data_IF_825773703543
#
_entry.id   IF_825773703543
#
_cell.length_a   1.000
_cell.length_b   1.000
_cell.length_c   1.000
_cell.angle_alpha   90.00
_cell.angle_beta   90.00
_cell.angle_gamma   90.00
#
_symmetry.space_group_name_H-M   'P 1'
#
loop_
_entity.id
_entity.type
_entity.pdbx_description
1 polymer ?
#
# COMPACT_ATOMS: atom_id res chain seq x y z
N UNK A 1 39.16 51.36 75.20
CA UNK A 1 39.36 51.51 73.74
C UNK A 1 39.84 50.65 73.26
N UNK A 2 39.69 49.53 73.06
CA UNK A 2 40.02 48.09 72.13
C UNK A 2 38.72 47.27 71.80
N UNK A 3 37.41 47.23 71.95
CA UNK A 3 36.20 46.49 71.58
C UNK A 3 35.63 46.98 70.25
N UNK A 4 35.96 48.10 69.92
CA UNK A 4 35.00 48.80 68.37
C UNK A 4 35.62 48.60 67.70
N UNK A 5 36.74 47.93 67.25
CA UNK A 5 37.47 47.75 66.04
C UNK A 5 37.37 46.32 65.51
N UNK A 6 37.30 45.73 66.24
CA UNK A 6 36.69 43.88 65.76
C UNK A 6 36.00 44.05 65.56
N UNK A 7 34.54 44.62 65.78
CA UNK A 7 33.12 44.55 65.14
C UNK A 7 33.10 45.04 63.57
N UNK A 8 33.69 46.28 63.41
CA UNK A 8 33.40 46.86 61.97
C UNK A 8 34.67 46.07 61.16
N UNK A 9 35.43 45.62 61.48
CA UNK A 9 36.21 44.25 60.75
C UNK A 9 35.35 43.20 60.11
N UNK A 10 34.66 43.14 61.69
CA UNK A 10 33.81 41.68 60.93
C UNK A 10 32.95 41.14 59.91
N UNK A 11 32.10 43.02 59.81
CA UNK A 11 31.13 43.64 59.65
C UNK A 11 31.55 43.66 57.85
N UNK A 12 32.61 44.24 57.40
CA UNK A 12 33.14 44.42 55.98
C UNK A 12 33.67 43.03 55.27
N UNK A 13 34.43 42.14 56.25
CA UNK A 13 34.76 40.86 55.70
C UNK A 13 33.41 39.81 55.44
N UNK A 14 32.17 40.47 56.53
CA UNK A 14 31.02 39.45 55.68
C UNK A 14 30.42 40.33 54.56
N UNK A 15 30.62 41.53 54.46
CA UNK A 15 30.21 42.22 53.20
C UNK A 15 30.53 41.23 52.16
N UNK A 16 32.01 41.62 52.05
CA UNK A 16 33.20 40.96 51.42
C UNK A 16 32.44 39.51 50.75
N UNK A 17 32.14 39.11 51.63
CA UNK A 17 32.25 37.35 51.70
C UNK A 17 30.89 37.47 50.82
N UNK A 18 29.40 38.29 51.07
CA UNK A 18 28.03 38.24 50.74
C UNK A 18 28.07 38.85 49.07
N UNK A 19 28.99 39.29 48.51
CA UNK A 19 28.91 40.06 47.40
C UNK A 19 30.70 39.91 46.62
N UNK A 20 31.34 38.41 46.84
CA UNK A 20 32.21 38.38 46.29
C UNK A 20 32.27 36.94 45.17
N UNK A 21 31.11 36.49 45.06
CA UNK A 21 30.76 35.10 44.13
C UNK A 21 29.33 35.31 43.33
N UNK A 22 29.32 36.89 42.41
CA UNK A 22 28.95 36.37 41.27
C UNK A 22 29.86 36.47 39.99
N UNK A 23 30.77 35.43 39.78
CA UNK A 23 31.47 35.12 38.39
C UNK A 23 29.87 34.79 37.97
N UNK A 24 29.38 35.67 37.40
CA UNK A 24 28.77 35.66 35.42
C UNK A 24 29.35 34.30 34.92
N UNK A 25 29.01 33.16 35.88
CA UNK A 25 28.87 31.89 34.64
C UNK A 25 27.19 32.22 34.31
N UNK A 26 27.67 32.85 33.26
CA UNK A 26 26.10 32.41 32.24
C UNK A 26 26.17 30.74 32.34
N UNK A 27 25.07 30.48 32.73
CA UNK A 27 24.99 29.03 32.65
C UNK A 27 24.26 29.00 31.26
N UNK A 28 25.13 28.23 30.66
CA UNK A 28 24.70 28.17 28.97
C UNK A 28 23.79 26.91 29.18
N UNK A 29 22.66 27.84 29.24
CA UNK A 29 21.00 26.71 29.63
C UNK A 29 21.55 25.52 28.27
N UNK A 30 22.04 24.29 28.97
CA UNK A 30 22.35 23.08 28.14
C UNK A 30 20.96 23.57 27.03
N UNK A 31 21.64 23.22 25.71
CA UNK A 31 20.87 23.10 24.38
C UNK A 31 19.58 22.82 24.54
N UNK A 32 18.63 23.77 25.08
CA UNK A 32 16.77 23.27 24.98
C UNK A 32 17.10 22.16 23.90
N UNK A 33 16.90 20.84 23.98
CA UNK A 33 16.20 19.58 23.46
C UNK A 33 15.17 20.35 22.93
N UNK A 34 14.95 20.06 21.15
CA UNK A 34 14.34 20.73 20.45
C UNK A 34 13.30 19.29 20.63
N UNK A 35 12.51 20.01 21.78
CA UNK A 35 10.91 18.67 22.17
C UNK A 35 10.55 18.91 21.00
N UNK A 36 9.93 19.86 19.71
CA UNK A 36 9.17 19.58 19.11
C UNK A 36 8.02 20.20 19.64
N UNK A 37 7.16 20.39 18.51
CA UNK A 37 5.52 20.57 19.03
C UNK A 37 4.70 19.44 18.53
N UNK A 38 3.76 19.09 19.31
CA UNK A 38 2.54 17.81 19.11
C UNK A 38 2.00 17.91 17.92
N UNK A 39 1.69 19.04 17.24
CA UNK A 39 1.53 19.03 15.76
C UNK A 39 2.15 20.02 15.21
N UNK A 40 2.46 20.05 13.86
CA UNK A 40 3.53 20.81 12.83
C UNK A 40 2.58 21.08 11.92
N UNK A 41 2.89 21.76 11.42
CA UNK A 41 2.03 22.67 9.74
C UNK A 41 2.65 23.26 9.08
N UNK A 42 3.24 22.76 7.90
CA UNK A 42 3.88 23.35 6.68
C UNK A 42 2.08 23.75 5.91
N UNK A 43 2.47 25.28 5.79
CA UNK A 43 1.48 26.26 5.08
C UNK A 43 2.62 27.15 4.69
N UNK A 44 1.53 28.38 3.76
CA UNK A 44 1.77 29.30 2.97
C UNK A 44 2.59 28.83 2.19
N UNK A 45 3.15 29.46 0.83
CA UNK A 45 3.90 29.62 0.28
C UNK A 45 5.18 29.58 -0.10
N UNK A 46 5.75 28.46 0.79
CA UNK A 46 7.28 28.42 1.24
C UNK A 46 8.20 28.08 0.53
N UNK A 47 9.80 28.53 -0.03
CA UNK A 47 10.50 27.72 -0.35
C UNK A 47 11.13 26.37 -0.12
N UNK A 48 12.02 25.70 -0.60
CA UNK A 48 11.96 24.68 0.16
C UNK A 48 13.16 24.83 1.12
N UNK A 49 13.96 25.97 1.65
CA UNK A 49 14.88 26.23 2.43
C UNK A 49 14.07 27.11 3.55
N UNK A 50 13.07 27.65 3.61
CA UNK A 50 11.72 27.89 4.38
C UNK A 50 11.18 26.39 5.01
N UNK A 51 10.84 25.40 4.19
CA UNK A 51 10.20 24.37 4.63
C UNK A 51 10.69 23.38 5.95
N UNK A 52 12.22 23.57 5.21
CA UNK A 52 13.32 22.53 5.42
C UNK A 52 13.37 23.02 7.08
N UNK A 53 13.51 24.60 6.85
CA UNK A 53 14.06 25.41 8.28
C UNK A 53 13.00 25.35 9.16
N UNK A 54 11.25 25.26 9.20
CA UNK A 54 10.64 25.40 9.84
C UNK A 54 10.42 23.96 10.09
N UNK A 55 10.43 22.58 9.62
CA UNK A 55 10.35 20.88 10.00
C UNK A 55 11.50 20.89 10.48
N UNK A 56 12.88 21.51 10.79
CA UNK A 56 13.63 21.42 11.84
C UNK A 56 14.07 21.72 13.03
N UNK A 57 12.81 22.89 12.83
CA UNK A 57 12.93 23.75 14.27
C UNK A 57 11.86 23.33 15.01
N UNK A 58 10.11 22.81 14.16
CA UNK A 58 9.41 22.61 14.66
C UNK A 58 8.90 20.88 14.98
N UNK A 59 9.73 19.92 14.21
CA UNK A 59 9.66 18.30 14.51
C UNK A 59 10.74 18.13 15.79
N UNK A 60 10.30 17.06 16.88
CA UNK A 60 11.05 16.72 17.45
C UNK A 60 10.22 15.71 18.23
N UNK A 61 10.92 15.26 19.81
CA UNK A 61 10.84 13.91 20.39
C UNK A 61 9.15 13.72 20.67
N UNK A 62 8.49 15.02 20.95
CA UNK A 62 6.85 14.90 21.16
C UNK A 62 6.20 15.41 20.26
N UNK A 63 6.76 15.21 18.65
CA UNK A 63 5.77 15.70 17.54
C UNK A 63 4.93 14.36 17.41
N UNK A 64 3.41 14.00 17.28
CA UNK A 64 2.71 13.43 17.00
C UNK A 64 2.30 13.41 15.70
N UNK A 65 1.63 14.48 15.13
CA UNK A 65 1.76 14.68 13.74
C UNK A 65 1.92 15.93 13.17
N UNK A 66 2.42 15.54 11.62
CA UNK A 66 2.55 16.31 10.37
C UNK A 66 1.80 16.68 9.42
N UNK A 67 1.26 17.93 9.32
CA UNK A 67 0.70 18.03 7.99
C UNK A 67 1.73 19.06 7.62
N UNK A 68 1.20 18.68 6.13
CA UNK A 68 1.95 19.57 5.06
C UNK A 68 1.03 19.99 3.69
N UNK A 69 1.08 21.17 3.69
CA UNK A 69 -0.52 21.53 2.16
C UNK A 69 -1.42 22.37 3.50
N UNK A 70 -1.71 22.64 2.38
CA UNK A 70 -3.90 23.36 2.85
C UNK A 70 -4.14 23.73 1.63
N UNK A 71 -5.29 24.78 2.11
CA UNK A 71 -6.49 24.82 0.95
C UNK A 71 -5.84 25.74 -0.26
N UNK A 72 -4.75 26.49 0.34
CA UNK A 72 -3.66 27.39 -0.92
C UNK A 72 -3.04 26.72 -1.22
N UNK A 73 -2.66 27.18 -3.05
CA UNK A 73 -1.56 26.40 -3.53
C UNK A 73 -0.18 26.82 -2.82
N UNK A 74 0.73 25.83 -3.14
CA UNK A 74 1.87 25.67 -2.75
C UNK A 74 2.70 25.52 -4.00
N UNK A 75 3.34 26.89 -4.19
CA UNK A 75 3.82 27.27 -5.56
C UNK A 75 5.36 27.04 -5.56
N UNK A 76 5.89 27.47 -4.67
CA UNK A 76 7.74 27.66 -4.50
C UNK A 76 8.05 26.05 -4.43
N UNK A 77 7.47 25.65 -3.41
CA UNK A 77 7.98 23.99 -2.79
C UNK A 77 7.82 23.24 -4.00
N UNK A 78 9.36 22.97 -4.42
CA UNK A 78 9.62 21.78 -5.00
C UNK A 78 10.12 20.55 -4.41
N UNK A 79 10.50 19.92 -3.37
CA UNK A 79 11.19 19.53 -2.51
C UNK A 79 10.75 18.90 -1.15
N UNK A 80 10.17 18.04 -0.56
CA UNK A 80 9.71 18.14 1.21
C UNK A 80 10.54 16.70 1.08
N UNK A 81 11.39 17.23 2.25
CA UNK A 81 12.35 16.44 3.25
C UNK A 81 11.85 16.45 4.82
N UNK A 82 11.36 15.07 5.18
CA UNK A 82 10.87 14.65 6.70
C UNK A 82 11.99 13.75 7.27
N UNK A 83 12.44 13.73 8.81
CA UNK A 83 12.85 13.35 9.41
C UNK A 83 12.25 13.16 10.40
N UNK A 84 11.67 11.75 10.75
CA UNK A 84 10.50 10.89 11.54
C UNK A 84 10.67 10.64 12.34
N UNK A 85 10.48 10.89 13.65
CA UNK A 85 11.05 10.56 14.57
C UNK A 85 9.87 9.42 15.47
N UNK A 86 10.17 7.96 15.95
CA UNK A 86 8.91 7.27 16.56
C UNK A 86 7.53 7.73 17.11
N UNK A 87 7.72 8.87 17.49
CA UNK A 87 6.22 9.06 18.51
C UNK A 87 5.36 9.51 17.09
N UNK A 88 5.85 10.09 16.01
CA UNK A 88 4.95 10.68 15.34
C UNK A 88 3.57 9.29 14.33
N UNK A 89 2.63 9.51 14.99
CA UNK A 89 1.27 9.07 14.58
C UNK A 89 0.70 9.20 13.54
N UNK A 90 1.03 10.13 12.50
CA UNK A 90 0.13 10.95 11.98
C UNK A 90 1.19 12.11 10.80
N UNK A 91 1.05 11.45 9.14
CA UNK A 91 1.60 12.40 8.28
C UNK A 91 0.91 12.10 7.33
N UNK A 92 0.56 13.68 7.38
CA UNK A 92 -0.66 14.00 5.93
C UNK A 92 -0.16 14.93 4.91
N UNK A 93 0.62 14.64 3.56
CA UNK A 93 0.73 15.62 2.56
C UNK A 93 -0.57 15.70 1.84
N UNK A 94 -1.09 16.65 2.05
CA UNK A 94 -2.44 17.13 1.42
C UNK A 94 -2.04 18.47 1.03
N UNK A 95 -2.33 18.83 -0.23
CA UNK A 95 -2.43 20.23 -0.69
C UNK A 95 -2.74 20.21 -2.32
N UNK A 96 -2.92 21.48 -2.54
CA UNK A 96 -2.25 21.95 -4.37
C UNK A 96 -1.19 22.22 -4.54
N UNK A 97 -0.30 21.48 -4.89
CA UNK A 97 1.17 21.46 -5.18
C UNK A 97 1.72 21.82 -6.79
N UNK A 98 2.25 23.10 -7.31
CA UNK A 98 1.99 23.10 -8.67
C UNK A 98 3.48 22.69 -8.98
N UNK A 99 4.27 22.78 -8.27
CA UNK A 99 6.14 22.42 -8.50
C UNK A 99 6.59 21.76 -7.68
N UNK A 100 5.86 20.59 -6.87
CA UNK A 100 6.63 19.36 -5.99
C UNK A 100 6.65 18.39 -6.84
N UNK A 101 8.14 17.91 -6.87
CA UNK A 101 8.73 16.84 -7.63
C UNK A 101 8.90 15.70 -6.91
N UNK A 102 9.46 16.20 -5.60
CA UNK A 102 10.39 15.11 -4.88
C UNK A 102 9.43 14.97 -3.16
N UNK A 103 9.26 13.94 -2.91
CA UNK A 103 8.99 13.71 -1.30
C UNK A 103 10.06 12.64 -0.83
N UNK A 104 10.89 12.27 0.45
CA UNK A 104 11.87 11.91 0.94
C UNK A 104 11.15 12.02 2.64
N UNK A 105 11.17 10.60 2.74
CA UNK A 105 10.44 10.73 4.08
C UNK A 105 11.71 9.41 4.98
N UNK A 106 12.49 10.00 6.14
CA UNK A 106 13.37 8.97 6.97
C UNK A 106 12.53 8.59 7.93
N UNK A 107 12.08 7.17 8.74
CA UNK A 107 11.87 7.55 9.80
C UNK A 107 12.66 6.31 10.47
N UNK A 108 12.37 5.97 11.85
CA UNK A 108 13.48 5.08 12.76
C UNK A 108 12.65 3.32 13.05
N UNK A 109 13.21 2.96 12.46
CA UNK A 109 12.24 1.71 13.11
C UNK A 109 11.19 1.17 12.96
N UNK A 110 10.38 0.65 13.86
CA UNK A 110 9.09 0.67 14.05
C UNK A 110 8.15 1.50 14.32
N UNK A 111 6.91 1.61 13.28
CA UNK A 111 6.15 2.90 13.70
C UNK A 111 4.75 2.23 13.32
N UNK A 112 4.14 1.47 14.18
CA UNK A 112 3.42 0.94 14.36
C UNK A 112 1.60 1.13 13.84
N UNK A 113 1.94 2.67 14.63
CA UNK A 113 0.84 3.69 14.63
C UNK A 113 0.91 4.97 13.93
N UNK A 114 1.99 4.80 13.01
CA UNK A 114 1.94 5.59 11.65
C UNK A 114 1.03 5.56 10.33
N UNK A 115 0.21 6.41 11.16
CA UNK A 115 -1.19 6.37 9.36
C UNK A 115 -0.06 7.62 8.38
N UNK A 116 0.34 7.17 7.19
CA UNK A 116 1.37 7.81 6.24
C UNK A 116 0.17 8.09 5.22
N UNK A 117 0.00 9.63 4.76
CA UNK A 117 -1.30 9.91 3.52
C UNK A 117 -0.12 10.81 2.80
N UNK A 118 0.28 10.63 1.41
CA UNK A 118 0.53 11.19 0.79
C UNK A 118 -0.86 11.70 -0.68
N UNK A 119 -1.19 12.89 -0.80
CA UNK A 119 -2.03 13.10 -1.93
C UNK A 119 -1.87 14.61 -2.49
N UNK A 120 -1.99 14.43 -3.80
CA UNK A 120 -1.64 15.54 -4.87
C UNK A 120 -0.23 16.16 -4.86
N UNK A 121 0.30 16.65 -5.96
CA UNK A 121 1.36 17.05 -6.32
C UNK A 121 1.33 16.76 -8.06
N UNK A 122 1.08 18.03 -9.14
CA UNK A 122 0.90 17.82 -10.16
C UNK A 122 1.94 17.49 -11.10
N UNK A 123 3.20 17.97 -10.32
CA UNK A 123 4.65 17.57 -11.07
C UNK A 123 5.19 16.72 -10.48
N UNK A 124 4.48 15.29 -9.34
CA UNK A 124 5.59 14.86 -8.40
C UNK A 124 5.86 13.56 -9.06
N UNK A 125 6.99 13.38 -9.19
CA UNK A 125 7.85 12.48 -10.27
C UNK A 125 8.46 11.42 -8.92
N UNK A 126 9.17 11.58 -7.80
CA UNK A 126 9.26 10.79 -6.96
C UNK A 126 9.25 10.95 -5.51
N UNK A 127 8.52 9.54 -4.55
CA UNK A 127 8.18 9.64 -3.63
C UNK A 127 9.28 8.48 -2.64
N UNK A 128 10.37 8.48 -2.09
CA UNK A 128 11.05 8.16 -1.53
C UNK A 128 10.84 7.89 0.27
N UNK A 129 10.61 6.69 0.74
CA UNK A 129 10.68 6.53 1.69
C UNK A 129 11.87 5.30 2.64
N UNK A 130 12.02 5.32 3.57
CA UNK A 130 13.69 4.77 4.33
C UNK A 130 13.95 4.75 5.92
N UNK A 131 14.35 3.74 6.04
CA UNK A 131 14.03 3.61 7.35
C UNK A 131 12.84 2.75 8.64
N UNK A 132 11.98 3.18 7.74
CA UNK A 132 10.33 2.69 8.88
C UNK A 132 10.45 1.24 8.16
N UNK A 133 10.59 0.16 9.35
CA UNK A 133 10.09 -1.19 9.08
C UNK A 133 8.64 -1.82 9.46
N UNK A 134 7.90 -1.18 9.94
CA UNK A 134 6.49 -1.29 9.90
C UNK A 134 5.40 -0.03 10.32
N UNK A 135 4.35 -0.14 9.64
CA UNK A 135 3.64 0.77 9.29
C UNK A 135 2.28 0.53 9.86
N UNK A 136 1.05 1.57 10.23
CA UNK A 136 -0.20 1.00 10.20
C UNK A 136 -0.49 1.28 9.07
N UNK A 137 -0.78 2.51 8.81
CA UNK A 137 -1.55 2.53 7.09
C UNK A 137 -0.54 3.52 6.40
N UNK A 138 -0.58 3.20 4.90
CA UNK A 138 0.25 3.74 4.01
C UNK A 138 -0.72 4.00 2.81
N UNK A 139 -1.24 5.31 2.35
CA UNK A 139 -1.81 5.87 1.37
C UNK A 139 -1.75 6.83 0.24
N UNK A 140 -1.41 6.51 -0.85
CA UNK A 140 -1.20 7.42 -2.05
C UNK A 140 -1.96 7.35 -2.75
N UNK A 141 -2.62 9.28 -2.71
CA UNK A 141 -3.42 9.65 -3.68
C UNK A 141 -2.52 10.12 -5.02
N UNK A 142 -2.81 9.77 -6.38
CA UNK A 142 -1.54 10.66 -7.15
C UNK A 142 -2.61 10.85 -7.61
N UNK A 143 -2.45 12.48 -8.08
CA UNK A 143 -2.94 13.40 -9.27
C UNK A 143 -4.42 12.87 -10.21
N UNK A 144 -4.88 13.26 -10.51
CA UNK A 144 -5.70 12.95 -11.76
C UNK A 144 -5.12 14.37 -12.65
N UNK A 145 -4.68 14.11 -13.94
CA UNK A 145 -3.20 15.07 -14.20
C UNK A 145 -4.35 16.10 -15.19
N UNK A 146 -5.69 15.40 -15.80
CA UNK A 146 -6.51 16.31 -16.41
C UNK A 146 -6.04 16.62 -17.72
N UNK A 147 -5.77 15.69 -18.74
CA UNK A 147 -5.49 15.63 -20.16
C UNK A 147 -3.80 15.98 -20.69
N UNK A 148 -3.09 16.69 -19.15
CA UNK A 148 -1.77 16.99 -19.45
C UNK A 148 -0.76 15.55 -19.34
N UNK A 149 0.05 15.14 -20.67
CA UNK A 149 0.29 13.85 -20.99
C UNK A 149 1.13 13.32 -19.82
N UNK A 150 1.43 11.64 -19.83
CA UNK A 150 2.08 10.97 -19.12
C UNK A 150 2.95 11.13 -18.04
N UNK A 151 2.36 11.55 -16.76
CA UNK A 151 3.11 11.62 -15.49
C UNK A 151 3.55 10.39 -14.72
N UNK A 152 4.99 10.32 -14.69
CA UNK A 152 5.94 9.28 -14.42
C UNK A 152 5.75 9.92 -13.10
N UNK A 153 5.58 8.60 -12.29
CA UNK A 153 5.68 8.43 -10.67
C UNK A 153 6.60 7.57 -10.27
N UNK A 154 7.33 8.00 -9.67
CA UNK A 154 8.61 6.35 -8.92
C UNK A 154 8.20 6.32 -7.69
N UNK A 155 7.68 5.66 -7.06
CA UNK A 155 7.49 4.96 -5.56
C UNK A 155 8.70 4.07 -5.26
N UNK A 156 9.55 4.33 -4.10
CA UNK A 156 10.39 3.66 -3.83
C UNK A 156 10.19 3.44 -2.27
N UNK A 157 10.06 2.09 -1.03
CA UNK A 157 10.10 1.91 -0.21
C UNK A 157 11.29 1.19 0.09
N UNK A 158 11.94 1.67 1.10
CA UNK A 158 12.90 0.21 1.74
C UNK A 158 13.18 0.34 3.09
N UNK A 159 13.19 -0.97 3.32
CA UNK A 159 13.33 -1.54 4.93
C UNK A 159 12.17 -1.95 5.40
N UNK A 160 10.61 -1.21 5.21
CA UNK A 160 9.41 -1.56 5.25
C UNK A 160 9.01 -3.33 4.94
N UNK A 161 9.06 -3.63 6.24
CA UNK A 161 8.44 -5.17 5.93
C UNK A 161 6.92 -5.66 6.82
N UNK A 162 6.32 -4.86 7.28
CA UNK A 162 5.15 -4.84 7.83
C UNK A 162 4.11 -3.57 7.42
N UNK A 163 2.80 -3.67 7.07
CA UNK A 163 2.06 -2.60 7.27
C UNK A 163 0.40 -3.41 8.05
N UNK A 164 0.25 -3.02 9.16
CA UNK A 164 -0.33 -3.43 10.13
C UNK A 164 -1.95 -3.45 9.20
N UNK A 165 -2.63 -2.51 8.62
CA UNK A 165 -3.62 -2.45 7.80
C UNK A 165 -4.07 -2.47 6.43
N UNK A 166 -3.14 -1.42 5.61
CA UNK A 166 -3.53 -1.66 4.63
C UNK A 166 -1.97 -0.59 3.61
N UNK A 167 -1.82 -0.87 2.56
CA UNK A 167 -1.09 -0.31 1.71
C UNK A 167 -1.83 -0.12 0.18
N UNK A 168 -2.34 1.55 0.07
CA UNK A 168 -2.83 1.56 -1.34
C UNK A 168 -2.36 2.90 -1.74
N UNK A 169 -2.18 1.98 -3.60
CA UNK A 169 -2.05 3.43 -3.98
C UNK A 169 -3.21 3.65 -5.23
N UNK A 170 -3.37 4.73 -5.13
CA UNK A 170 -4.83 4.91 -6.58
C UNK A 170 -4.16 6.58 -7.63
N UNK A 171 -3.81 5.84 -8.75
CA UNK A 171 -3.06 6.96 -9.62
C UNK A 171 -4.24 7.04 -10.93
N UNK A 172 -5.01 7.31 -10.88
CA UNK A 172 -6.15 7.69 -12.16
C UNK A 172 -5.29 7.62 -13.57
N UNK A 173 -4.58 8.85 -13.09
CA UNK A 173 -3.51 8.99 -14.74
C UNK A 173 -2.06 8.95 -14.44
N UNK A 174 -1.92 8.51 -13.65
CA UNK A 174 -0.25 8.08 -13.66
C UNK A 174 -0.10 6.99 -15.19
N UNK A 175 0.92 7.82 -16.07
CA UNK A 175 1.27 6.64 -17.20
C UNK A 175 2.46 6.45 -17.06
N UNK A 176 2.69 4.78 -16.33
CA UNK A 176 4.32 3.71 -16.78
C UNK A 176 4.88 4.31 -15.46
N UNK A 177 4.34 4.67 -14.42
CA UNK A 177 4.90 4.66 -12.52
C UNK A 177 5.49 3.85 -12.70
N UNK A 178 6.23 3.50 -11.74
CA UNK A 178 7.23 2.51 -10.89
C UNK A 178 6.78 2.45 -9.52
N UNK A 179 6.50 1.24 -8.73
CA UNK A 179 5.82 0.90 -7.49
C UNK A 179 7.15 0.02 -7.13
N UNK A 180 7.77 0.40 -5.79
CA UNK A 180 8.93 -0.65 -5.46
C UNK A 180 8.75 -0.91 -3.69
N UNK A 181 8.34 -1.89 -3.77
CA UNK A 181 8.20 -2.26 -1.95
C UNK A 181 8.87 -3.52 -1.43
N UNK A 182 10.09 -4.28 -2.14
CA UNK A 182 10.63 -5.26 -1.85
C UNK A 182 11.04 -5.71 -0.81
N UNK A 183 11.33 -4.79 0.70
CA UNK A 183 11.20 -5.70 1.86
C UNK A 183 9.48 -6.02 2.28
N UNK A 184 9.25 -5.85 2.02
CA UNK A 184 7.26 -6.02 2.42
C UNK A 184 6.76 -7.49 1.99
N UNK A 185 6.94 -7.76 3.64
CA UNK A 185 6.64 -9.15 4.02
C UNK A 185 5.25 -9.42 3.93
N UNK A 186 4.37 -8.67 4.82
CA UNK A 186 3.50 -8.82 4.82
C UNK A 186 2.20 -7.85 4.93
N UNK A 187 1.22 -8.00 4.80
CA UNK A 187 0.32 -7.04 5.04
C UNK A 187 -1.29 -7.36 5.62
N UNK A 188 -1.19 -7.22 6.97
CA UNK A 188 -2.33 -7.37 7.86
C UNK A 188 -3.28 -8.53 7.91
N UNK A 189 -2.78 -9.17 9.01
CA UNK A 189 -3.10 -10.96 9.30
C UNK A 189 -4.53 -10.63 9.79
N UNK A 190 -5.00 -9.08 10.60
CA UNK A 190 -6.01 -9.84 11.58
C UNK A 190 -6.95 -8.14 11.34
N UNK A 191 -7.21 -7.71 10.48
CA UNK A 191 -8.07 -6.26 10.09
C UNK A 191 -8.78 -7.02 9.68
N UNK A 192 -10.12 -6.91 9.55
CA UNK A 192 -11.37 -7.15 8.54
C UNK A 192 -11.81 -6.27 7.09
N UNK A 193 -12.19 -7.15 6.32
CA UNK A 193 -12.40 -6.90 4.93
C UNK A 193 -12.22 -5.76 3.95
N UNK A 194 -11.55 -4.52 4.67
CA UNK A 194 -11.14 -3.65 4.28
C UNK A 194 -9.62 -3.38 3.95
N UNK A 195 -8.81 -3.92 5.05
CA UNK A 195 -7.49 -3.58 4.78
C UNK A 195 -6.52 -4.86 4.06
N UNK A 196 -5.51 -4.21 3.43
CA UNK A 196 -4.90 -4.82 2.44
C UNK A 196 -3.90 -4.13 1.31
N UNK A 197 -3.51 -4.95 0.01
CA UNK A 197 -2.59 -4.06 -0.84
C UNK A 197 -4.29 -4.06 -2.14
N UNK A 198 -3.63 -2.41 -2.38
CA UNK A 198 -4.58 -1.96 -3.26
C UNK A 198 -3.82 -1.02 -4.14
N UNK A 199 -3.67 -1.52 -5.58
CA UNK A 199 -3.17 -0.45 -6.76
C UNK A 199 -4.47 -0.75 -7.62
N UNK A 200 -4.34 1.28 -8.06
CA UNK A 200 -5.42 1.32 -9.16
C UNK A 200 -4.69 2.79 -9.88
N UNK A 201 -4.30 2.33 -11.45
CA UNK A 201 -3.58 3.34 -11.77
C UNK A 201 -2.89 2.53 -12.85
N UNK A 202 -2.34 3.26 -13.72
CA UNK A 202 -0.98 2.68 -14.80
C UNK A 202 0.04 2.55 -14.13
N UNK A 203 0.84 1.25 -13.83
CA UNK A 203 2.63 1.70 -12.93
C UNK A 203 2.55 0.03 -14.34
N UNK A 204 4.01 0.63 -14.94
CA UNK A 204 5.00 0.17 -15.89
C UNK A 204 5.53 -1.23 -15.22
N UNK A 205 6.18 -0.69 -13.75
CA UNK A 205 6.71 -1.89 -13.08
C UNK A 205 5.78 -1.69 -11.48
N UNK A 206 5.30 -2.78 -11.05
CA UNK A 206 5.18 -2.84 -9.44
C UNK A 206 5.77 -4.19 -8.96
N UNK A 207 6.79 -4.01 -8.21
CA UNK A 207 7.86 -5.03 -7.44
C UNK A 207 7.53 -4.85 -6.05
N UNK A 208 7.51 -6.22 -5.59
CA UNK A 208 7.05 -6.30 -3.76
C UNK A 208 7.60 -7.94 -3.62
N UNK A 209 8.75 -8.16 -3.98
CA UNK A 209 9.96 -9.71 -4.00
C UNK A 209 9.57 -10.64 -2.75
N UNK A 210 9.56 -9.78 -1.76
CA UNK A 210 9.09 -10.76 -0.58
C UNK A 210 7.93 -11.23 0.21
N UNK A 211 7.20 -10.11 -0.52
CA UNK A 211 5.32 -10.27 0.00
C UNK A 211 4.96 -11.90 0.14
N UNK A 212 4.26 -12.19 1.31
CA UNK A 212 4.23 -13.47 1.54
C UNK A 212 2.79 -14.10 1.84
N UNK A 213 2.37 -12.52 2.44
CA UNK A 213 1.15 -12.88 3.22
C UNK A 213 0.12 -11.60 2.86
N UNK A 214 -1.20 -11.33 2.28
CA UNK A 214 -2.10 -9.88 2.24
C UNK A 214 -3.32 -10.73 2.31
N UNK A 215 -4.05 -9.84 3.53
CA UNK A 215 -5.63 -10.19 3.59
C UNK A 215 -6.26 -9.87 2.50
N UNK A 216 -6.11 -8.78 1.65
CA UNK A 216 -6.79 -8.42 0.30
C UNK A 216 -5.70 -8.04 -0.45
N UNK A 217 -5.90 -8.65 -2.03
CA UNK A 217 -4.85 -7.43 -3.21
C UNK A 217 -6.36 -7.31 -3.99
N UNK A 218 -6.14 -6.23 -3.76
CA UNK A 218 -6.62 -5.41 -4.89
C UNK A 218 -6.40 -4.60 -6.03
N UNK A 219 -6.02 -5.51 -7.17
CA UNK A 219 -5.75 -4.85 -8.60
C UNK A 219 -6.43 -3.97 -9.63
N UNK A 220 -6.94 -2.63 -9.72
CA UNK A 220 -7.61 -2.15 -10.60
C UNK A 220 -6.39 -1.17 -11.52
N UNK A 221 -5.63 -1.81 -11.64
CA UNK A 221 -4.05 -1.60 -12.15
C UNK A 221 -4.14 -2.15 -13.67
N UNK A 222 -3.60 -0.95 -14.29
CA UNK A 222 -3.15 -0.92 -16.05
C UNK A 222 -1.79 -1.52 -15.93
N UNK A 223 -1.04 -2.60 -16.80
CA UNK A 223 0.23 -2.74 -16.97
C UNK A 223 0.78 -4.50 -17.32
N UNK A 224 1.68 -4.45 -18.27
CA UNK A 224 2.03 -5.58 -19.09
C UNK A 224 1.59 -6.99 -18.10
N UNK A 225 2.89 -6.97 -16.97
CA UNK A 225 2.65 -8.10 -16.15
C UNK A 225 2.82 -7.52 -14.55
N UNK A 226 1.60 -8.49 -13.72
CA UNK A 226 2.40 -8.48 -12.35
C UNK A 226 2.11 -9.65 -11.85
N UNK A 227 3.47 -9.63 -11.20
CA UNK A 227 3.51 -10.87 -10.02
C UNK A 227 4.31 -10.43 -9.00
N UNK A 228 3.42 -11.68 -8.11
CA UNK A 228 4.18 -11.80 -6.47
C UNK A 228 5.00 -12.94 -6.55
N UNK A 229 5.74 -12.85 -6.45
CA UNK A 229 6.37 -14.26 -6.46
C UNK A 229 7.11 -15.08 -5.61
N UNK A 230 7.34 -14.02 -4.50
CA UNK A 230 6.29 -15.13 -2.88
C UNK A 230 5.41 -15.05 -2.09
N UNK A 231 4.25 -14.36 -2.92
CA UNK A 231 2.90 -14.31 -2.29
C UNK A 231 2.21 -16.20 -2.00
N UNK A 232 2.13 -16.66 -0.76
CA UNK A 232 2.18 -17.95 -0.65
C UNK A 232 0.33 -18.12 0.05
N UNK A 233 0.09 -17.00 0.36
CA UNK A 233 -1.17 -16.96 0.98
C UNK A 233 -2.13 -15.50 0.70
N UNK A 234 -3.48 -15.74 0.77
CA UNK A 234 -4.06 -14.38 0.35
C UNK A 234 -5.51 -14.82 0.70
N UNK A 235 -6.31 -13.93 1.55
CA UNK A 235 -7.63 -13.94 1.73
C UNK A 235 -8.69 -13.79 0.43
N UNK A 236 -8.05 -12.60 -0.31
CA UNK A 236 -9.11 -12.14 -1.10
C UNK A 236 -8.18 -11.84 -2.28
N UNK A 237 -8.36 -12.19 -3.92
CA UNK A 237 -7.77 -11.51 -4.64
C UNK A 237 -9.64 -10.69 -5.44
N UNK A 238 -8.99 -9.34 -5.88
CA UNK A 238 -9.68 -8.63 -6.51
C UNK A 238 -9.32 -8.36 -7.93
N UNK A 239 -9.65 -8.66 -9.19
CA UNK A 239 -9.04 -7.87 -10.45
C UNK A 239 -9.85 -7.02 -10.83
N UNK A 240 -9.88 -6.18 -10.85
CA UNK A 240 -10.86 -5.25 -11.40
C UNK A 240 -10.59 -4.74 -13.26
N UNK A 241 -11.47 -4.45 -13.72
CA UNK A 241 -11.27 -3.94 -14.95
C UNK A 241 -10.91 -1.93 -15.33
N UNK A 242 -9.78 -2.14 -15.55
CA UNK A 242 -9.39 -0.37 -15.45
C UNK A 242 -10.37 0.45 -16.82
N UNK A 243 -11.20 1.33 -16.39
CA UNK A 243 -11.99 1.88 -17.16
C UNK A 243 -11.37 3.16 -17.79
N UNK A 244 -10.35 4.18 -17.24
CA UNK A 244 -10.02 4.64 -18.06
C UNK A 244 -9.17 4.91 -19.46
N UNK A 245 -8.36 3.84 -19.23
CA UNK A 245 -7.60 3.64 -20.19
C UNK A 245 -7.72 1.89 -21.16
N UNK A 246 -8.46 1.61 -21.81
CA UNK A 246 -8.12 0.62 -22.49
C UNK A 246 -7.45 -0.26 -23.07
N UNK A 247 -6.04 0.59 -23.68
CA UNK A 247 -5.21 0.04 -24.16
C UNK A 247 -3.81 -0.46 -23.52
N UNK A 248 -4.34 0.05 -22.13
CA UNK A 248 -3.18 -0.30 -21.18
C UNK A 248 -4.12 -1.58 -20.23
N UNK A 249 -4.23 -2.69 -20.35
CA UNK A 249 -4.82 -3.33 -19.81
C UNK A 249 -4.09 -4.39 -19.25
N UNK A 250 -4.25 -5.15 -18.46
CA UNK A 250 -3.31 -6.10 -17.27
C UNK A 250 -2.97 -7.55 -18.38
N UNK A 251 -2.22 -7.97 -18.66
CA UNK A 251 -2.02 -9.38 -19.96
C UNK A 251 -1.73 -10.12 -19.43
N UNK A 252 -0.82 -10.52 -17.96
CA UNK A 252 -0.73 -11.26 -17.23
C UNK A 252 -0.38 -10.95 -15.67
N UNK A 253 -0.95 -11.74 -15.15
CA UNK A 253 -1.33 -11.98 -13.76
C UNK A 253 -0.47 -13.27 -13.10
N UNK A 254 0.91 -13.41 -12.10
CA UNK A 254 1.65 -14.24 -11.97
C UNK A 254 1.83 -14.42 -10.34
N UNK A 255 1.62 -15.54 -10.04
CA UNK A 255 1.37 -15.95 -8.99
C UNK A 255 2.40 -17.52 -8.39
N UNK A 256 3.90 -17.47 -8.55
CA UNK A 256 4.28 -18.86 -8.66
C UNK A 256 4.49 -19.58 -7.51
N UNK A 257 4.10 -19.25 -6.64
CA UNK A 257 4.04 -19.82 -5.23
C UNK A 257 2.67 -19.86 -4.08
N UNK A 258 1.88 -19.18 -4.70
CA UNK A 258 0.51 -18.92 -4.16
C UNK A 258 -0.37 -20.44 -3.93
N UNK A 259 -0.62 -20.68 -3.07
CA UNK A 259 -0.99 -22.07 -2.35
C UNK A 259 -2.19 -22.08 -2.49
N UNK A 260 -2.71 -20.64 -1.50
CA UNK A 260 -4.29 -20.43 -0.95
C UNK A 260 -4.69 -19.78 -0.95
N UNK A 261 -5.96 -19.51 -1.63
CA UNK A 261 -7.48 -18.02 -1.76
C UNK A 261 -8.26 -18.28 -0.76
N UNK A 262 -7.84 -17.99 0.50
CA UNK A 262 -9.24 -18.67 2.00
C UNK A 262 -11.07 -17.83 1.15
N UNK A 263 -10.38 -17.12 0.73
CA UNK A 263 -12.22 -16.49 0.70
C UNK A 263 -12.91 -16.39 -0.84
N UNK A 264 -11.74 -15.69 -2.00
CA UNK A 264 -12.58 -15.46 -3.12
C UNK A 264 -11.10 -15.03 -3.67
N UNK A 265 -11.49 -15.48 -5.41
CA UNK A 265 -10.96 -14.56 -6.88
C UNK A 265 -12.04 -14.12 -7.43
N UNK A 266 -11.60 -13.07 -7.14
CA UNK A 266 -12.59 -12.55 -8.52
C UNK A 266 -11.90 -11.36 -9.70
N UNK A 267 -12.14 -11.59 -10.41
CA UNK A 267 -11.23 -11.45 -11.87
C UNK A 267 -12.42 -10.89 -13.02
N UNK A 268 -12.03 -9.97 -13.11
CA UNK A 268 -12.71 -8.89 -13.94
C UNK A 268 -11.72 -8.25 -14.85
N UNK A 269 -11.00 -8.82 -15.50
CA UNK A 269 -9.99 -8.39 -16.43
C UNK A 269 -10.58 -8.07 -18.11
N UNK A 270 -10.51 -6.76 -18.64
CA UNK A 270 -10.63 -7.01 -19.74
C UNK A 270 -9.69 -7.40 -21.07
N UNK A 271 -8.49 -7.59 -20.77
CA UNK A 271 -7.70 -8.06 -21.54
C UNK A 271 -6.65 -8.87 -20.85
N UNK A 272 -7.36 -9.97 -19.47
CA UNK A 272 -6.17 -10.45 -19.02
C UNK A 272 -6.03 -11.83 -20.19
N UNK A 273 -4.36 -12.30 -20.77
CA UNK A 273 -4.25 -12.75 -21.24
C UNK A 273 -3.94 -14.02 -20.73
N UNK A 274 -3.06 -14.18 -19.56
CA UNK A 274 -2.70 -15.27 -18.43
C UNK A 274 -2.82 -14.90 -17.31
N UNK A 275 -3.30 -15.91 -16.41
CA UNK A 275 -3.77 -16.08 -14.88
C UNK A 275 -2.87 -17.21 -14.24
N UNK A 276 -2.23 -17.53 -14.32
CA UNK A 276 -1.36 -18.24 -13.73
C UNK A 276 -0.93 -18.33 -11.57
N UNK A 277 -1.40 -19.58 -11.40
CA UNK A 277 -1.78 -19.89 -10.08
C UNK A 277 -1.03 -21.18 -10.14
N UNK A 278 -0.11 -22.22 -10.53
CA UNK A 278 0.69 -23.49 -10.20
C UNK A 278 0.29 -24.03 -9.39
N UNK A 279 0.60 -23.56 -8.54
CA UNK A 279 0.40 -24.18 -7.07
C UNK A 279 -1.02 -23.89 -5.84
N UNK A 280 -1.32 -23.24 -6.85
CA UNK A 280 -2.95 -22.93 -6.19
C UNK A 280 -3.68 -24.47 -5.97
N UNK A 281 -3.95 -24.72 -4.56
CA UNK A 281 -4.76 -26.27 -4.06
C UNK A 281 -6.14 -25.74 -3.61
N UNK A 282 -6.02 -24.51 -2.92
CA UNK A 282 -7.05 -24.04 -1.84
C UNK A 282 -8.04 -22.71 -2.65
N UNK A 283 -8.73 -22.51 -3.15
CA UNK A 283 -9.49 -21.51 -3.79
C UNK A 283 -11.57 -21.98 -2.95
N UNK A 284 -11.77 -21.14 -2.17
CA UNK A 284 -12.73 -21.18 -1.82
C UNK A 284 -14.34 -20.58 -2.96
N UNK A 285 -14.11 -19.89 -3.61
CA UNK A 285 -14.86 -19.47 -4.40
C UNK A 285 -13.93 -18.69 -5.54
N UNK A 286 -14.32 -18.92 -6.94
CA UNK A 286 -13.29 -18.59 -7.90
C UNK A 286 -14.42 -18.26 -9.02
N UNK A 287 -14.34 -16.30 -9.85
CA UNK A 287 -15.55 -15.96 -10.35
C UNK A 287 -14.21 -14.93 -11.58
N UNK A 288 -15.08 -15.20 -12.45
CA UNK A 288 -14.35 -15.01 -13.79
C UNK A 288 -15.06 -14.59 -14.69
N UNK A 289 -14.90 -12.89 -14.87
CA UNK A 289 -16.16 -12.01 -15.97
C UNK A 289 -15.15 -11.27 -17.15
N UNK A 290 -16.00 -10.69 -17.48
CA UNK A 290 -15.63 -9.65 -18.95
C UNK A 290 -14.48 -10.25 -20.01
N UNK A 291 -15.28 -11.56 -20.37
CA UNK A 291 -15.02 -11.40 -22.01
C UNK A 291 -14.22 -10.99 -22.87
N UNK A 292 -12.35 -11.78 -22.21
CA UNK A 292 -11.38 -11.98 -23.21
C UNK A 292 -10.34 -12.16 -22.14
N UNK A 293 -10.32 -13.80 -21.73
CA UNK A 293 -9.44 -14.88 -21.44
C UNK A 293 -9.50 -15.54 -23.09
N UNK A 294 -8.60 -15.51 -23.89
CA UNK A 294 -8.61 -16.69 -24.70
C UNK A 294 -8.76 -17.59 -23.88
N UNK A 295 -9.15 -18.91 -23.99
CA UNK A 295 -9.56 -20.26 -23.61
C UNK A 295 -8.50 -21.13 -23.01
N UNK A 296 -6.94 -20.55 -22.97
CA UNK A 296 -5.60 -21.45 -22.89
C UNK A 296 -4.80 -20.65 -21.82
N UNK A 297 -5.28 -20.21 -20.63
CA UNK A 297 -4.30 -19.31 -19.94
C UNK A 297 -4.84 -19.00 -18.31
N UNK A 298 -5.52 -19.77 -17.92
CA UNK A 298 -5.60 -20.01 -16.71
C UNK A 298 -5.01 -21.05 -15.33
N UNK A 299 -4.08 -21.38 -15.37
CA UNK A 299 -3.08 -22.44 -14.62
C UNK A 299 -3.33 -22.55 -13.33
N UNK A 300 -4.27 -23.30 -12.70
CA UNK A 300 -4.66 -23.88 -11.73
C UNK A 300 -5.05 -25.08 -11.78
N UNK A 301 -3.81 -26.20 -12.24
CA UNK A 301 -3.88 -27.58 -12.24
C UNK A 301 -4.19 -28.30 -10.93
N UNK A 302 -3.37 -27.70 -9.74
CA UNK A 302 -3.48 -28.28 -8.46
C UNK A 302 -4.50 -28.04 -7.74
N UNK A 303 -5.61 -27.78 -8.19
CA UNK A 303 -6.66 -27.06 -7.38
C UNK A 303 -7.51 -28.24 -7.18
N UNK A 304 -7.73 -28.79 -5.31
CA UNK A 304 -8.38 -29.51 -5.32
C UNK A 304 -9.08 -28.83 -4.19
N UNK A 305 -9.97 -27.98 -3.73
CA UNK A 305 -11.04 -27.45 -3.12
C UNK A 305 -11.33 -26.13 -4.13
N UNK A 306 -12.74 -25.97 -3.84
CA UNK A 306 -13.78 -25.17 -4.38
C UNK A 306 -15.10 -25.37 -4.41
N UNK A 307 -16.28 -24.10 -3.94
CA UNK A 307 -16.84 -24.06 -3.68
C UNK A 307 -18.01 -23.69 -4.24
N UNK A 308 -17.30 -22.89 -5.21
CA UNK A 308 -18.12 -21.21 -6.13
C UNK A 308 -17.37 -21.11 -7.43
N UNK A 309 -17.73 -21.65 -8.22
CA UNK A 309 -17.42 -21.22 -9.52
C UNK A 309 -18.22 -20.34 -10.68
N UNK A 310 -17.76 -19.75 -10.98
CA UNK A 310 -18.48 -18.97 -12.18
C UNK A 310 -17.60 -18.14 -13.25
N UNK A 311 -17.75 -18.87 -14.08
CA UNK A 311 -17.18 -18.10 -15.25
C UNK A 311 -18.36 -17.50 -16.45
N UNK A 312 -17.51 -16.35 -17.16
CA UNK A 312 -18.36 -15.46 -18.19
C UNK A 312 -17.07 -14.96 -18.91
N UNK A 313 -16.38 -15.76 -19.58
CA UNK A 313 -14.83 -15.61 -19.95
C UNK A 313 -15.04 -16.06 -22.00
N UNK A 314 -16.02 -16.46 -22.10
CA UNK A 314 -16.22 -16.89 -23.77
C UNK A 314 -15.44 -18.83 -23.94
N UNK A 315 -15.35 -19.18 -22.71
CA UNK A 315 -15.01 -20.68 -22.38
C UNK A 315 -15.24 -21.45 -23.99
N UNK A 316 -14.82 -22.06 -24.99
CA UNK A 316 -15.64 -22.86 -25.94
C UNK A 316 -16.13 -24.11 -25.40
N UNK A 317 -16.63 -25.05 -25.91
CA UNK A 317 -17.28 -26.50 -24.85
C UNK A 317 -16.07 -27.27 -24.78
N UNK A 318 -14.64 -27.26 -25.15
CA UNK A 318 -13.48 -28.08 -24.49
C UNK A 318 -12.91 -27.39 -23.53
N UNK A 319 -13.16 -25.97 -23.31
CA UNK A 319 -13.31 -25.39 -22.07
C UNK A 319 -13.94 -25.70 -21.04
N UNK A 320 -15.02 -25.61 -21.14
CA UNK A 320 -16.30 -25.74 -20.24
C UNK A 320 -16.11 -27.00 -19.53
N UNK A 321 -16.10 -28.19 -20.84
CA UNK A 321 -16.27 -30.12 -20.24
C UNK A 321 -14.39 -30.04 -19.78
N UNK A 322 -13.67 -29.35 -20.42
CA UNK A 322 -12.28 -29.78 -19.04
C UNK A 322 -12.27 -29.46 -17.68
N UNK A 323 -13.06 -27.70 -17.32
CA UNK A 323 -13.48 -27.65 -16.19
C UNK A 323 -14.72 -28.44 -15.30
N UNK A 324 -15.71 -29.33 -15.78
CA UNK A 324 -16.73 -29.97 -15.68
C UNK A 324 -16.21 -31.24 -15.12
N UNK A 325 -14.96 -31.70 -16.10
CA UNK A 325 -14.26 -33.01 -15.70
C UNK A 325 -13.19 -32.91 -14.47
N UNK A 326 -12.41 -31.36 -13.74
CA UNK A 326 -11.61 -31.19 -13.47
C UNK A 326 -12.19 -31.70 -11.72
N UNK A 327 -13.77 -30.80 -11.67
CA UNK A 327 -14.32 -30.62 -10.92
C UNK A 327 -15.12 -31.59 -9.98
N UNK A 328 -15.05 -32.99 -10.80
CA UNK A 328 -15.71 -34.13 -10.20
C UNK A 328 -14.94 -35.02 -8.94
N UNK A 329 -13.31 -34.19 -8.80
CA UNK A 329 -12.64 -34.99 -7.87
C UNK A 329 -12.49 -33.68 -6.92
N UNK A 330 -12.66 -32.41 -7.29
CA UNK A 330 -12.61 -31.31 -5.95
C UNK A 330 -13.34 -31.40 -5.02
N UNK A 331 -12.51 -31.08 -4.29
CA UNK A 331 -13.85 -31.02 -2.92
C UNK A 331 -14.27 -29.58 -2.74
N UNK A 332 -15.28 -29.90 -1.61
CA UNK A 332 -15.82 -30.66 -1.47
C UNK A 332 -16.94 -31.73 -2.68
N UNK A 333 -17.05 -32.89 -2.67
CA UNK A 333 -17.84 -33.96 -3.72
C UNK A 333 -19.21 -33.17 -3.78
N UNK A 334 -19.97 -32.36 -2.97
CA UNK A 334 -21.10 -32.10 -3.27
C UNK A 334 -21.62 -30.67 -2.45
N UNK A 335 -22.81 -30.23 -2.44
CA UNK A 335 -22.83 -28.64 -2.08
C UNK A 335 -21.64 -27.58 -2.91
N UNK A 336 -21.09 -27.81 -4.28
CA UNK A 336 -20.75 -27.00 -5.09
C UNK A 336 -21.93 -26.13 -5.95
N UNK A 337 -21.64 -25.18 -6.23
CA UNK A 337 -22.18 -24.26 -7.13
C UNK A 337 -21.62 -24.02 -8.44
N UNK A 338 -21.77 -24.32 -9.70
CA UNK A 338 -20.75 -23.58 -11.13
C UNK A 338 -22.10 -23.10 -11.89
N UNK A 339 -21.41 -22.10 -12.75
CA UNK A 339 -21.98 -21.14 -13.35
C UNK A 339 -21.65 -21.08 -14.23
N UNK A 340 -21.95 -21.74 -15.66
CA UNK A 340 -21.49 -21.66 -17.01
C UNK A 340 -22.96 -20.87 -18.00
N UNK A 341 -23.88 -20.56 -17.96
CA UNK A 341 -24.80 -19.84 -18.30
C UNK A 341 -24.48 -18.81 -19.62
N UNK A 342 -23.15 -17.72 -19.29
CA UNK A 342 -22.31 -17.08 -20.59
C UNK A 342 -21.72 -17.68 -21.39
N UNK A 343 -21.30 -19.20 -20.77
CA UNK A 343 -19.97 -19.75 -21.62
C UNK A 343 -21.04 -21.02 -22.80
N UNK A 344 -19.85 -21.15 -23.70
CA UNK A 344 -20.88 -22.58 -24.60
C UNK A 344 -20.80 -23.68 -23.93
N UNK A 345 -22.16 -24.08 -24.76
CA UNK A 345 -22.84 -25.60 -23.82
C UNK A 345 -21.81 -26.90 -24.01
N UNK A 346 -21.61 -27.47 -22.81
CA UNK A 346 -20.45 -28.53 -23.06
C UNK A 346 -21.46 -29.78 -23.82
N UNK A 347 -19.93 -30.41 -24.29
CA UNK A 347 -20.98 -31.75 -25.26
C UNK A 347 -19.95 -33.09 -24.78
N UNK A 348 -20.10 -33.91 -25.90
CA UNK A 348 -19.60 -35.36 -25.51
C UNK A 348 -19.65 -35.73 -23.69
N UNK A 349 -18.28 -35.97 -23.64
CA UNK A 349 -18.08 -36.42 -21.89
C UNK A 349 -18.81 -35.25 -21.23
N UNK A 350 -18.35 -33.88 -21.98
CA UNK A 350 -18.73 -32.52 -20.55
C UNK A 350 -20.16 -33.26 -19.81
N UNK A 351 -21.31 -33.03 -21.03
CA UNK A 351 -22.30 -33.53 -20.81
C UNK A 351 -22.96 -34.58 -19.68
N UNK A 352 -21.98 -36.06 -19.62
CA UNK A 352 -22.05 -36.75 -18.96
C UNK A 352 -21.12 -36.50 -16.97
N UNK A 353 -20.18 -35.86 -17.81
CA UNK A 353 -19.47 -34.81 -16.19
C UNK A 353 -20.52 -34.25 -15.27
N UNK A 354 -21.32 -33.17 -16.62
CA UNK A 354 -22.39 -32.55 -15.89
C UNK A 354 -23.43 -32.85 -14.66
N UNK A 355 -23.97 -34.47 -15.46
CA UNK A 355 -24.78 -34.85 -14.46
C UNK A 355 -24.00 -36.11 -13.61
N UNK A 356 -22.96 -36.28 -13.67
CA UNK A 356 -22.48 -36.80 -12.78
C UNK A 356 -21.82 -35.76 -11.29
N UNK A 357 -21.85 -34.76 -11.72
CA UNK A 357 -21.91 -33.37 -10.65
C UNK A 357 -23.26 -33.21 -9.96
N UNK A 358 -23.96 -33.20 -10.50
CA UNK A 358 -25.74 -32.75 -10.25
C UNK A 358 -25.85 -34.17 -9.26
N UNK A 359 -25.75 -35.45 -9.46
CA UNK A 359 -25.85 -36.28 -8.93
C UNK A 359 -24.95 -36.63 -7.62
N UNK A 360 -23.87 -36.26 -7.58
CA UNK A 360 -23.35 -36.02 -6.74
C UNK A 360 -24.19 -34.31 -5.56
N UNK A 361 -24.98 -33.92 -6.18
CA UNK A 361 -25.77 -33.04 -5.36
C UNK A 361 -24.90 -31.54 -5.46
N UNK A 362 -24.49 -31.46 -6.33
CA UNK A 362 -24.43 -30.35 -7.00
C UNK A 362 -24.92 -28.98 -7.67
N UNK A 363 -24.98 -28.04 -7.55
CA UNK A 363 -26.06 -27.11 -8.44
C UNK A 363 -24.82 -26.64 -9.80
N UNK A 364 -25.50 -27.73 -11.08
CA UNK A 364 -24.77 -27.00 -12.45
C UNK A 364 -25.67 -26.25 -13.39
N UNK A 365 -25.42 -25.12 -13.63
CA UNK A 365 -25.66 -24.38 -14.50
C UNK A 365 -25.42 -23.82 -16.01
N UNK A 366 -26.07 -24.52 -16.88
CA UNK A 366 -24.93 -24.57 -18.59
C UNK A 366 -26.18 -24.11 -19.53
N UNK A 367 -25.68 -22.95 -20.78
CA UNK A 367 -26.58 -23.17 -21.28
C UNK A 367 -26.86 -24.75 -22.16
#
# INVERSE_FOLDING_TARGET
MKKSFLLKGLTILLLLTLFGCTTNEYYTTAPTENIGKTNVYIEGDLTDAECVAKLKAEVGSITENIYVGGIEPLTNLTTIELEVPVTVRKIEINGTYNNLKNIKIRGQGKMPILDLKIRYGKKLENIFIEGITELFLISFILPNSGNESEHLVAIEIKDLKNVRKALGVSAEDVYGGTFICNDLEYIDQNYSFEGGLGFDGYFANVSMNKLKKTQSLNITAAGNIVSFPALEEVNVIRVNKYTYNPSNSLIELNFPVLTKINSYLDCKADKLGILNLPLLTYCNQIVLRDQVLPSTTINMHLLNYCTYYVSNIQLPSSGVNAILNKFLNIQPISGKFFDFLQEVAPTGQGLIDKQTLINQGNTVLTN
#
